data_IF_861031407866
#
_entry.id   IF_861031407866
#
_cell.length_a   1.000
_cell.length_b   1.000
_cell.length_c   1.000
_cell.angle_alpha   90.00
_cell.angle_beta   90.00
_cell.angle_gamma   90.00
#
_symmetry.space_group_name_H-M   'P 1'
#
loop_
_entity.id
_entity.type
_entity.pdbx_description
1 polymer ?
#
# COMPACT_ATOMS: atom_id res chain seq x y z
N UNK A 1 -44.81 -15.50 -35.26
CA UNK A 1 -44.04 -14.22 -34.81
C UNK A 1 -43.37 -13.52 -33.58
N UNK A 2 -44.64 -13.38 -32.76
CA UNK A 2 -44.61 -12.95 -30.83
C UNK A 2 -43.38 -14.12 -30.04
N UNK A 3 -43.36 -14.98 -30.43
CA UNK A 3 -42.07 -15.78 -29.27
C UNK A 3 -40.94 -15.41 -29.94
N UNK A 4 -40.24 -15.20 -31.33
CA UNK A 4 -39.32 -15.02 -31.76
C UNK A 4 -38.58 -13.75 -30.88
N UNK A 5 -39.43 -12.56 -30.67
CA UNK A 5 -38.72 -11.38 -30.16
C UNK A 5 -38.52 -11.76 -28.76
N UNK A 6 -38.92 -12.42 -28.19
CA UNK A 6 -39.38 -12.45 -26.87
C UNK A 6 -38.19 -13.07 -26.52
N UNK A 7 -37.35 -14.36 -26.92
CA UNK A 7 -36.20 -14.88 -26.86
C UNK A 7 -35.01 -14.35 -27.22
N UNK A 8 -35.13 -13.13 -28.45
CA UNK A 8 -34.23 -12.49 -28.73
C UNK A 8 -33.92 -11.43 -27.49
N UNK A 9 -34.71 -10.84 -27.31
CA UNK A 9 -34.44 -9.91 -25.77
C UNK A 9 -33.99 -10.45 -24.45
N UNK A 10 -34.22 -11.29 -24.36
CA UNK A 10 -33.78 -12.43 -23.11
C UNK A 10 -32.61 -12.60 -23.72
N UNK A 11 -31.74 -13.04 -25.01
CA UNK A 11 -30.50 -13.14 -25.10
C UNK A 11 -29.57 -11.95 -24.67
N UNK A 12 -30.23 -10.94 -25.21
CA UNK A 12 -29.59 -9.57 -25.59
C UNK A 12 -29.32 -9.27 -23.66
N UNK A 13 -30.59 -9.01 -23.20
CA UNK A 13 -30.57 -8.81 -21.60
C UNK A 13 -29.38 -9.96 -20.98
N UNK A 14 -29.15 -11.16 -20.95
CA UNK A 14 -28.12 -12.21 -20.76
C UNK A 14 -26.92 -11.29 -21.31
N UNK A 15 -26.72 -11.27 -22.65
CA UNK A 15 -25.70 -10.92 -23.01
C UNK A 15 -25.10 -9.46 -21.71
N UNK A 16 -25.58 -8.67 -22.00
CA UNK A 16 -25.19 -7.54 -21.13
C UNK A 16 -25.11 -7.20 -19.66
N UNK A 17 -25.80 -8.58 -19.01
CA UNK A 17 -25.88 -9.06 -17.77
C UNK A 17 -24.31 -9.50 -17.42
N UNK A 18 -23.63 -9.95 -18.80
CA UNK A 18 -22.09 -10.99 -18.82
C UNK A 18 -21.16 -10.05 -18.68
N UNK A 19 -21.40 -8.95 -19.21
CA UNK A 19 -20.48 -7.57 -19.27
C UNK A 19 -20.25 -7.01 -18.00
N UNK A 20 -21.57 -6.76 -17.18
CA UNK A 20 -21.31 -5.84 -16.29
C UNK A 20 -20.31 -7.09 -14.82
N UNK A 21 -19.98 -8.16 -14.88
CA UNK A 21 -19.37 -9.25 -14.22
C UNK A 21 -17.75 -9.11 -14.15
N UNK A 22 -16.91 -8.89 -15.37
CA UNK A 22 -16.17 -8.42 -15.52
C UNK A 22 -15.28 -7.76 -14.20
N UNK A 23 -15.16 -8.07 -13.30
CA UNK A 23 -14.47 -7.93 -11.67
C UNK A 23 -13.52 -7.20 -12.03
N UNK A 24 -12.37 -6.38 -12.38
CA UNK A 24 -11.13 -5.65 -13.00
C UNK A 24 -10.12 -6.60 -11.53
N UNK A 25 -10.21 -7.64 -12.06
CA UNK A 25 -8.75 -8.46 -11.28
C UNK A 25 -7.38 -7.59 -11.30
N UNK A 26 -7.60 -7.11 -10.15
CA UNK A 26 -6.33 -5.91 -9.72
C UNK A 26 -4.99 -6.93 -9.88
N UNK A 27 -3.76 -6.26 -10.56
CA UNK A 27 -2.76 -6.67 -11.02
C UNK A 27 -1.74 -6.93 -9.29
N UNK A 28 -1.49 -8.17 -8.81
CA UNK A 28 -0.86 -8.69 -7.57
C UNK A 28 0.80 -8.76 -7.65
N UNK A 29 1.31 -7.93 -7.28
CA UNK A 29 2.90 -8.44 -6.62
C UNK A 29 3.49 -8.53 -5.11
N UNK A 30 4.41 -9.40 -5.21
CA UNK A 30 4.98 -9.67 -3.98
C UNK A 30 5.05 -8.46 -2.80
N UNK A 31 5.53 -8.29 -1.46
CA UNK A 31 5.89 -7.68 -0.99
C UNK A 31 7.46 -7.14 -1.04
N UNK A 32 8.27 -8.10 -1.56
CA UNK A 32 9.83 -8.00 -1.70
C UNK A 32 9.94 -7.86 -3.48
N UNK A 33 8.87 -7.23 -4.05
CA UNK A 33 9.38 -7.13 -5.62
C UNK A 33 10.15 -6.06 -5.40
N UNK A 34 10.77 -6.09 -7.02
CA UNK A 34 12.23 -5.64 -6.94
C UNK A 34 11.83 -4.03 -7.69
N UNK A 35 10.68 -3.40 -7.90
CA UNK A 35 10.46 -2.53 -8.04
C UNK A 35 9.48 -1.28 -6.63
N UNK A 36 10.03 -2.48 -5.42
CA UNK A 36 9.83 -1.78 -4.03
C UNK A 36 11.00 -1.73 -3.26
N UNK A 37 11.04 -0.22 -2.89
CA UNK A 37 12.95 0.08 -2.54
C UNK A 37 12.63 -0.39 -1.06
N UNK A 38 12.62 -0.97 0.45
CA UNK A 38 12.37 -0.58 1.43
C UNK A 38 13.60 0.17 2.12
N UNK A 39 13.52 1.15 3.02
CA UNK A 39 14.72 1.36 3.80
C UNK A 39 14.29 1.39 5.12
N UNK A 40 15.40 0.98 5.93
CA UNK A 40 15.29 1.11 7.56
C UNK A 40 15.51 -0.68 7.52
N UNK A 41 15.62 -1.21 8.87
CA UNK A 41 15.38 -2.66 8.99
C UNK A 41 14.51 -3.39 8.61
N UNK A 42 14.31 -4.12 7.86
CA UNK A 42 13.59 -5.70 7.35
C UNK A 42 14.22 -6.69 7.31
N UNK A 43 13.08 -7.71 7.73
CA UNK A 43 12.96 -8.86 6.94
C UNK A 43 12.50 -9.19 6.13
N UNK A 44 12.82 -10.37 5.20
CA UNK A 44 12.08 -10.96 3.90
C UNK A 44 12.39 -12.46 3.71
N UNK A 45 10.70 -12.52 4.16
CA UNK A 45 10.28 -14.06 4.30
C UNK A 45 10.65 -14.87 2.82
N UNK A 46 10.25 -16.28 3.05
CA UNK A 46 10.25 -17.24 1.58
C UNK A 46 9.76 -16.80 0.75
N UNK A 47 8.30 -16.52 1.23
CA UNK A 47 7.41 -16.31 0.47
C UNK A 47 7.42 -15.10 -0.24
N UNK A 48 7.77 -13.89 0.09
CA UNK A 48 8.27 -12.87 -0.31
C UNK A 48 7.88 -11.42 0.26
N UNK A 49 7.19 -11.73 1.47
CA UNK A 49 6.67 -11.39 2.33
C UNK A 49 8.02 -10.33 3.04
N UNK A 50 7.28 -8.58 3.26
CA UNK A 50 8.45 -8.21 4.35
C UNK A 50 7.74 -7.49 5.62
N UNK A 51 8.51 -8.11 6.70
CA UNK A 51 8.54 -7.65 7.93
C UNK A 51 9.13 -6.45 8.74
N UNK A 52 8.60 -5.64 9.12
CA UNK A 52 8.96 -4.36 10.21
C UNK A 52 8.26 -3.76 11.31
N UNK A 53 9.27 -3.54 12.18
CA UNK A 53 8.47 -2.70 13.22
C UNK A 53 9.05 -1.85 13.61
N UNK A 54 10.60 -1.22 13.00
CA UNK A 54 11.07 0.50 13.89
C UNK A 54 10.15 1.60 13.23
N UNK A 55 10.42 2.96 13.75
CA UNK A 55 9.96 3.67 13.85
C UNK A 55 10.40 4.57 12.38
N UNK A 56 9.89 5.19 11.33
CA UNK A 56 10.57 6.02 10.20
C UNK A 56 10.77 4.95 9.10
N UNK A 57 10.75 3.56 9.65
CA UNK A 57 10.76 2.24 8.40
C UNK A 57 10.15 2.53 7.17
N UNK A 58 10.40 2.88 5.96
CA UNK A 58 9.57 3.51 4.81
C UNK A 58 9.92 2.29 3.79
N UNK A 59 8.98 2.24 2.79
CA UNK A 59 9.21 1.68 1.56
C UNK A 59 8.35 3.19 0.59
N UNK A 60 9.38 2.79 -0.57
CA UNK A 60 9.02 3.48 -2.00
C UNK A 60 8.88 2.72 -3.16
N UNK A 61 8.41 3.34 -4.34
CA UNK A 61 8.05 2.94 -5.26
C UNK A 61 7.41 3.81 -6.07
N UNK A 62 7.66 3.76 -7.96
CA UNK A 62 6.47 4.25 -8.49
C UNK A 62 5.49 3.52 -9.09
N UNK A 63 4.10 3.93 -9.18
CA UNK A 63 3.24 3.48 -9.72
C UNK A 63 2.31 4.28 -10.63
N UNK A 64 1.62 3.34 -11.71
CA UNK A 64 0.67 4.04 -12.92
C UNK A 64 -0.82 3.06 -12.46
N UNK A 65 -1.94 3.54 -12.83
CA UNK A 65 -3.66 3.13 -12.41
C UNK A 65 -4.29 3.59 -11.90
N UNK A 66 -3.51 4.91 -10.94
CA UNK A 66 -4.67 5.58 -9.65
C UNK A 66 -4.84 5.09 -8.59
N UNK A 67 -5.02 3.34 -8.34
CA UNK A 67 -4.87 3.25 -7.25
C UNK A 67 -3.83 1.87 -6.85
N UNK A 68 -3.49 2.20 -5.51
CA UNK A 68 -2.89 0.93 -5.21
C UNK A 68 -3.39 0.79 -3.51
N UNK A 69 -3.32 -0.64 -3.07
CA UNK A 69 -3.97 -1.25 -1.88
C UNK A 69 -2.02 -1.99 -1.64
N UNK A 70 -3.05 -2.56 -0.65
CA UNK A 70 -1.61 -3.34 0.22
C UNK A 70 -2.44 -4.40 1.11
N UNK A 71 -2.03 -6.15 0.96
CA UNK A 71 -2.27 -6.88 1.91
C UNK A 71 -1.68 -7.50 3.04
N UNK A 72 -1.56 -6.73 4.32
CA UNK A 72 -0.69 -6.38 5.53
C UNK A 72 -1.54 -7.32 6.65
N UNK A 73 -0.23 -7.83 7.41
CA UNK A 73 -0.88 -8.36 8.43
C UNK A 73 0.03 -7.25 9.73
N UNK A 74 -1.09 -6.94 11.14
CA UNK A 74 -0.24 -5.94 12.08
C UNK A 74 -0.66 -6.76 13.54
N UNK A 75 0.73 -6.67 14.14
CA UNK A 75 0.43 -7.74 15.54
C UNK A 75 -0.02 -6.73 16.73
N UNK A 76 -0.06 -5.13 16.20
CA UNK A 76 -1.28 -4.43 16.76
C UNK A 76 -1.81 -3.18 16.52
N UNK A 77 -1.37 -1.79 16.76
CA UNK A 77 -2.01 -0.94 15.69
C UNK A 77 -0.87 0.28 15.32
N UNK A 78 -0.40 0.23 13.88
CA UNK A 78 0.86 1.25 13.54
C UNK A 78 0.01 2.33 12.35
N UNK A 79 0.24 3.43 12.43
CA UNK A 79 0.33 4.42 12.01
C UNK A 79 1.12 4.54 10.72
N UNK A 80 0.66 5.10 9.59
CA UNK A 80 1.49 5.24 8.55
C UNK A 80 1.46 6.94 7.64
N UNK A 81 2.47 7.47 7.83
CA UNK A 81 2.17 8.53 6.20
C UNK A 81 2.67 8.20 5.24
N UNK A 82 1.41 8.42 4.27
CA UNK A 82 1.67 7.86 2.75
C UNK A 82 2.00 9.51 1.99
N UNK A 83 2.95 9.40 1.41
CA UNK A 83 3.42 10.86 0.21
C UNK A 83 2.90 10.71 -0.93
N UNK A 84 2.04 11.20 -1.76
CA UNK A 84 2.43 10.78 -3.34
C UNK A 84 2.93 12.33 -3.92
N UNK A 85 3.76 12.01 -5.07
CA UNK A 85 5.10 12.96 -5.22
C UNK A 85 5.46 13.65 -4.31
N UNK A 86 6.48 13.00 -3.68
CA UNK A 86 6.59 14.15 -1.76
C UNK A 86 6.20 14.73 -1.05
N UNK A 87 4.38 14.92 -1.14
CA UNK A 87 3.53 15.37 -0.85
C UNK A 87 2.63 14.70 0.05
N UNK A 88 2.48 15.07 1.49
CA UNK A 88 1.71 14.47 2.56
C UNK A 88 0.53 13.79 1.60
N UNK A 89 0.14 12.35 1.54
CA UNK A 89 -1.36 12.60 1.34
C UNK A 89 -1.98 12.11 1.79
N UNK A 90 -2.13 11.50 3.06
CA UNK A 90 -2.82 10.96 4.27
C UNK A 90 -1.87 10.19 5.20
N UNK A 91 -2.62 10.12 6.37
CA UNK A 91 -2.61 9.02 7.56
C UNK A 91 -2.86 7.62 7.01
N UNK A 92 -2.71 6.78 6.99
CA UNK A 92 -2.99 5.08 7.27
C UNK A 92 -3.07 5.08 8.54
N UNK A 93 -4.22 3.95 8.81
CA UNK A 93 -4.20 2.95 10.22
C UNK A 93 -3.98 1.14 9.21
N UNK A 94 -2.96 1.05 10.07
CA UNK A 94 -2.88 -0.41 9.97
C UNK A 94 -2.78 -1.09 11.11
N UNK A 95 -3.80 -2.18 11.41
CA UNK A 95 -4.22 -2.87 12.14
C UNK A 95 -4.93 -4.54 11.61
N UNK A 96 -4.92 -5.58 12.15
CA UNK A 96 -5.30 -6.81 11.84
C UNK A 96 -4.33 -7.91 11.02
N UNK A 97 -5.24 -8.80 11.14
CA UNK A 97 -4.31 -10.57 10.38
C UNK A 97 -4.80 -10.45 8.16
N UNK A 98 -3.86 -10.12 7.21
CA UNK A 98 -4.29 -10.73 5.99
C UNK A 98 -5.43 -9.40 5.62
N UNK A 99 -5.09 -7.50 6.16
CA UNK A 99 -5.91 -7.23 6.01
C UNK A 99 -6.08 -6.33 4.00
N UNK A 100 -6.48 -6.26 3.54
CA UNK A 100 -6.67 -5.12 2.25
C UNK A 100 -6.10 -3.95 3.02
N UNK A 101 -5.16 -2.78 3.13
CA UNK A 101 -5.48 -1.98 3.35
C UNK A 101 -5.93 -0.52 1.82
N UNK A 102 -6.35 0.17 1.92
CA UNK A 102 -6.28 1.15 0.52
C UNK A 102 -5.20 2.06 0.80
N UNK A 103 -4.83 2.42 0.33
CA UNK A 103 -3.23 3.23 0.44
C UNK A 103 -3.28 4.57 -0.42
N UNK A 104 -3.07 4.17 -1.55
CA UNK A 104 -3.81 5.31 -2.47
C UNK A 104 -4.69 4.92 -3.10
N UNK A 105 -6.19 5.93 -3.45
CA UNK A 105 -7.15 6.29 -4.17
C UNK A 105 -7.84 7.13 -5.47
N UNK A 106 -8.02 6.83 -6.54
CA UNK A 106 -8.82 8.35 -6.59
C UNK A 106 -7.94 9.27 -7.40
N UNK A 107 -6.96 9.17 -7.66
CA UNK A 107 -6.16 9.88 -8.28
C UNK A 107 -5.56 9.56 -9.89
N UNK A 108 -5.09 10.50 -10.63
CA UNK A 108 -4.92 10.12 -11.94
C UNK A 108 -4.08 8.95 -12.61
N UNK A 109 -4.09 8.28 -13.58
CA UNK A 109 -3.63 7.10 -14.29
C UNK A 109 -1.84 7.42 -14.21
N UNK A 110 -1.40 8.39 -14.38
CA UNK A 110 -0.32 8.53 -15.29
C UNK A 110 0.99 7.94 -13.86
N UNK A 111 1.91 8.02 -13.97
CA UNK A 111 3.17 7.56 -12.80
C UNK A 111 3.58 8.74 -12.17
N UNK A 112 2.85 8.22 -10.81
CA UNK A 112 3.72 8.79 -9.74
C UNK A 112 4.16 8.50 -8.71
N UNK A 113 5.12 8.73 -7.90
CA UNK A 113 5.91 8.51 -6.75
C UNK A 113 4.85 8.08 -5.40
N UNK A 114 5.38 7.31 -4.77
CA UNK A 114 4.85 6.83 -3.40
C UNK A 114 5.46 6.46 -2.32
N UNK A 115 5.67 6.93 -1.28
CA UNK A 115 6.42 6.75 -0.19
C UNK A 115 5.39 6.26 0.96
N UNK A 116 5.47 5.37 1.70
CA UNK A 116 5.14 4.70 3.03
C UNK A 116 5.64 4.69 3.85
N UNK A 117 5.86 5.44 4.74
CA UNK A 117 6.85 5.72 6.05
C UNK A 117 6.23 5.40 7.51
N UNK A 118 6.37 4.81 8.29
CA UNK A 118 5.75 3.90 9.79
C UNK A 118 6.59 5.09 10.71
N UNK A 119 5.10 6.14 11.29
CA UNK A 119 5.05 6.43 12.50
C UNK A 119 5.60 6.23 13.94
N UNK A 120 4.63 5.47 13.96
CA UNK A 120 4.11 4.21 15.41
C UNK A 120 5.57 3.49 16.12
N UNK A 121 5.85 3.66 16.77
CA UNK A 121 6.93 2.99 17.54
C UNK A 121 6.66 1.50 17.15
N UNK A 122 7.80 0.83 17.40
CA UNK A 122 7.69 -0.26 17.13
C UNK A 122 7.06 -1.34 18.47
N UNK A 123 7.13 -0.97 19.62
CA UNK A 123 5.88 -1.31 20.52
C UNK A 123 4.31 -1.41 20.46
N UNK A 124 4.03 -0.51 19.68
CA UNK A 124 2.65 -0.39 19.09
C UNK A 124 2.31 -1.84 18.06
N UNK A 125 3.69 -2.28 17.42
CA UNK A 125 3.17 -3.55 16.49
C UNK A 125 4.35 -3.70 15.16
N UNK A 126 4.09 -4.69 14.87
CA UNK A 126 4.91 -5.11 13.94
C UNK A 126 4.10 -5.37 12.60
N UNK A 127 4.14 -4.67 11.35
CA UNK A 127 3.69 -4.95 10.15
C UNK A 127 4.71 -5.86 9.20
N UNK A 128 3.53 -6.73 8.50
CA UNK A 128 4.25 -7.16 7.79
C UNK A 128 3.22 -7.14 5.78
N UNK A 129 3.93 -6.37 5.75
CA UNK A 129 3.42 -6.49 3.85
C UNK A 129 3.61 -7.99 2.95
N UNK A 130 2.55 -8.19 2.68
CA UNK A 130 2.51 -9.87 1.92
C UNK A 130 2.37 -9.21 0.22
N UNK A 131 1.50 -8.39 -0.17
CA UNK A 131 1.88 -7.86 -1.31
C UNK A 131 1.19 -6.63 -1.86
N UNK A 132 1.58 -6.12 -3.17
CA UNK A 132 0.84 -5.14 -3.73
C UNK A 132 -0.12 -5.37 -4.41
N UNK A 133 -1.44 -4.56 -4.32
CA UNK A 133 -2.29 -4.35 -5.04
C UNK A 133 -2.77 -3.37 -5.84
N UNK A 134 -2.45 -3.49 -7.35
CA UNK A 134 -2.69 -2.43 -8.25
C UNK A 134 -4.38 -2.44 -9.09
N UNK A 135 -4.81 -1.18 -9.66
CA UNK A 135 -5.68 -1.98 -10.95
C UNK A 135 -5.03 -2.76 -12.09
N UNK A 136 -5.86 -2.83 -12.91
CA UNK A 136 -6.07 -4.06 -13.58
C UNK A 136 -4.79 -3.57 -14.92
N UNK A 137 -4.77 -2.16 -15.01
CA UNK A 137 -3.47 -1.65 -15.84
C UNK A 137 -2.78 -1.14 -15.21
N UNK A 138 -2.68 -1.25 -13.84
CA UNK A 138 -1.65 -0.54 -12.92
C UNK A 138 -0.28 -1.33 -13.64
N UNK A 139 1.12 -0.90 -12.85
CA UNK A 139 2.29 -1.04 -12.85
C UNK A 139 3.32 -0.52 -11.84
N UNK A 140 3.81 -1.33 -11.58
CA UNK A 140 4.63 -1.08 -10.20
C UNK A 140 6.48 -0.61 -11.13
N UNK A 141 6.95 0.61 -11.02
CA UNK A 141 8.09 0.99 -11.16
C UNK A 141 9.45 1.28 -9.99
N UNK A 142 10.55 0.69 -10.61
CA UNK A 142 11.36 1.44 -9.23
C UNK A 142 11.78 2.80 -9.61
N UNK A 143 11.91 3.29 -8.15
CA UNK A 143 12.36 4.73 -8.16
C UNK A 143 13.60 5.16 -7.96
N UNK A 144 14.00 5.86 -9.21
CA UNK A 144 15.15 6.56 -10.05
C UNK A 144 15.94 7.05 -8.71
N UNK A 145 15.65 6.77 -7.39
CA UNK A 145 16.21 8.21 -6.72
C UNK A 145 17.27 6.86 -5.82
N UNK A 146 18.80 6.61 -6.00
CA UNK A 146 19.69 6.50 -4.95
C UNK A 146 20.60 7.40 -4.27
N UNK A 147 19.83 7.71 -3.09
CA UNK A 147 20.85 8.94 -2.44
C UNK A 147 22.18 8.51 -1.98
N UNK A 148 22.90 9.02 -2.15
CA UNK A 148 24.23 8.08 -2.00
C UNK A 148 25.06 8.85 -0.58
N UNK A 149 23.78 10.07 0.05
CA UNK A 149 24.58 10.78 1.25
C UNK A 149 23.89 10.06 2.18
N UNK A 150 24.07 9.58 3.31
CA UNK A 150 23.80 9.38 4.50
C UNK A 150 24.71 9.89 5.76
N UNK A 151 23.12 10.21 6.62
CA UNK A 151 23.52 11.01 7.63
C UNK A 151 22.87 10.33 8.80
N UNK A 152 23.66 9.67 9.75
CA UNK A 152 23.40 9.32 11.51
C UNK A 152 23.11 9.76 11.93
N UNK A 153 22.20 10.28 13.15
CA UNK A 153 21.76 10.58 14.20
C UNK A 153 21.99 9.32 15.45
N UNK A 154 22.66 9.77 16.56
CA UNK A 154 22.56 8.65 17.32
C UNK A 154 21.97 9.67 18.36
N UNK A 155 21.34 9.27 19.16
CA UNK A 155 20.54 9.81 20.19
C UNK A 155 19.37 9.28 20.82
N UNK A 156 18.40 10.09 21.77
CA UNK A 156 17.82 9.22 22.65
C UNK A 156 16.14 9.56 21.86
N UNK A 157 15.38 9.36 23.23
CA UNK A 157 13.88 9.72 22.70
C UNK A 157 13.37 11.37 22.35
N UNK A 158 13.93 12.28 22.22
CA UNK A 158 14.14 13.33 22.84
C UNK A 158 14.63 13.84 21.10
N UNK A 159 15.98 13.29 20.39
CA UNK A 159 16.35 12.90 19.09
C UNK A 159 15.50 12.71 17.90
N UNK A 160 14.72 11.27 18.32
CA UNK A 160 14.05 10.96 17.25
C UNK A 160 12.29 12.25 17.33
N UNK A 161 12.03 12.49 18.28
CA UNK A 161 11.28 13.25 18.86
C UNK A 161 10.14 12.32 19.26
N UNK A 162 9.80 11.56 19.90
CA UNK A 162 9.08 10.45 19.91
C UNK A 162 7.79 11.51 21.24
N UNK A 163 6.42 10.78 20.43
CA UNK A 163 5.54 11.13 21.55
C UNK A 163 5.17 12.81 20.66
N UNK A 164 5.53 13.49 19.90
CA UNK A 164 5.84 14.87 19.66
C UNK A 164 4.74 14.82 18.84
N UNK A 165 3.80 13.66 18.34
CA UNK A 165 2.12 14.46 18.13
C UNK A 165 1.17 13.47 18.93
N UNK A 166 1.27 12.97 19.25
CA UNK A 166 0.90 12.16 20.67
C UNK A 166 0.06 13.03 21.49
N UNK A 167 -1.31 12.76 22.02
CA UNK A 167 -1.96 13.58 22.59
C UNK A 167 -1.98 12.93 23.93
N UNK A 168 -1.73 11.64 24.21
CA UNK A 168 -1.30 10.65 25.47
C UNK A 168 -0.04 10.25 25.20
N UNK A 169 0.56 8.91 26.89
CA UNK A 169 1.82 8.56 26.21
C UNK A 169 1.83 7.38 25.66
N UNK A 170 0.60 6.58 25.82
CA UNK A 170 0.02 5.21 25.22
C UNK A 170 -0.75 5.17 23.64
N UNK A 171 -0.28 6.57 23.35
CA UNK A 171 -0.97 6.59 21.57
C UNK A 171 0.09 5.97 20.66
N UNK A 172 -0.45 5.33 19.61
CA UNK A 172 0.13 4.55 18.48
C UNK A 172 0.87 5.58 17.93
#
# INVERSE_FOLDING_TARGET
MKRCYLYLFILIEMCYLSELSAKSCGKVFKGNDPAVRYVGRTLVSSDGSVSFDWVGTYWETRFTGGRLSLIVSETGTSYYNVFVDDELHRVVKVCGTDTLINVVSGIDKRLHSLRMQKRSEGEFGKTTIHRFVLSASGQLQASPTVRTRHIEFIGNSLTCGYGVDGRHRDEP
#
